data_IF_834950145921
#
_entry.id   IF_834950145921
#
_cell.length_a   1.000
_cell.length_b   1.000
_cell.length_c   1.000
_cell.angle_alpha   90.00
_cell.angle_beta   90.00
_cell.angle_gamma   90.00
#
_symmetry.space_group_name_H-M   'P 1'
#
loop_
_entity.id
_entity.type
_entity.pdbx_description
1 polymer ?
#
# COMPACT_ATOMS: atom_id res chain seq x y z
N UNK A 1 -22.54 5.55 -2.13
CA UNK A 1 -21.76 5.33 -1.28
C UNK A 1 -20.44 5.86 -1.69
N UNK A 2 -19.14 5.79 -0.40
CA UNK A 2 -18.16 6.82 -0.40
C UNK A 2 -16.83 5.53 0.09
N UNK A 3 -16.43 6.08 -0.98
CA UNK A 3 -15.57 4.84 -0.68
C UNK A 3 -13.67 5.35 -0.51
N UNK A 4 -13.24 5.34 0.41
CA UNK A 4 -11.96 5.43 0.78
C UNK A 4 -10.68 4.61 0.12
N UNK A 5 -10.16 5.23 -1.05
CA UNK A 5 -8.82 4.27 -0.93
C UNK A 5 -7.54 4.29 0.14
N UNK A 6 -8.05 3.76 1.19
CA UNK A 6 -7.23 3.41 2.17
C UNK A 6 -7.05 1.51 2.18
N UNK A 7 -5.12 1.26 1.85
CA UNK A 7 -4.88 0.49 2.27
C UNK A 7 -3.29 0.70 2.67
N UNK A 8 -3.21 0.81 4.14
CA UNK A 8 -1.76 0.41 4.50
C UNK A 8 -1.33 2.04 5.56
N UNK A 9 -2.22 2.91 5.14
CA UNK A 9 -1.93 4.38 5.97
C UNK A 9 -2.63 4.13 7.14
N UNK A 10 -2.04 3.45 8.41
CA UNK A 10 -2.02 3.86 9.53
C UNK A 10 -1.97 5.28 9.88
N UNK A 11 -2.80 5.78 10.34
CA UNK A 11 -2.74 7.22 10.63
C UNK A 11 -1.66 7.78 11.30
N UNK A 12 -0.44 8.15 10.60
CA UNK A 12 0.62 8.81 11.34
C UNK A 12 0.32 9.95 12.33
N UNK A 13 1.57 10.25 13.16
CA UNK A 13 1.29 11.07 14.51
C UNK A 13 2.40 12.01 13.86
N UNK A 14 1.86 13.14 13.90
CA UNK A 14 3.22 14.30 13.45
C UNK A 14 3.12 15.45 14.15
N UNK A 15 4.32 16.36 14.51
CA UNK A 15 4.00 17.96 14.13
C UNK A 15 3.43 18.42 13.73
N UNK A 16 2.25 19.31 13.96
CA UNK A 16 1.77 20.80 12.83
C UNK A 16 2.75 21.70 12.59
N UNK A 17 3.45 21.91 13.53
CA UNK A 17 4.64 23.37 13.68
C UNK A 17 5.56 22.65 12.76
N UNK A 18 6.21 21.43 13.07
CA UNK A 18 7.83 21.20 12.41
C UNK A 18 7.44 19.98 11.06
N UNK A 19 6.50 19.20 10.97
CA UNK A 19 6.39 18.19 10.61
C UNK A 19 6.63 16.77 11.03
N UNK A 20 7.39 17.18 12.59
CA UNK A 20 8.19 15.35 13.14
C UNK A 20 7.46 14.66 13.06
N UNK A 21 7.11 13.14 12.67
CA UNK A 21 6.43 11.95 13.03
C UNK A 21 7.40 11.57 13.83
N UNK A 22 5.87 11.16 14.56
CA UNK A 22 6.47 9.77 15.98
C UNK A 22 6.83 8.36 15.61
N UNK A 23 7.76 8.11 14.77
CA UNK A 23 8.09 6.85 14.57
C UNK A 23 8.15 5.68 15.54
N UNK A 24 7.92 4.31 15.50
CA UNK A 24 8.38 3.27 16.14
C UNK A 24 9.91 3.49 16.15
N UNK A 25 10.64 2.83 18.10
CA UNK A 25 11.89 2.72 18.06
C UNK A 25 12.22 1.27 17.23
N UNK A 26 11.79 0.47 17.16
CA UNK A 26 11.98 -0.96 16.56
C UNK A 26 11.87 -1.07 15.18
N UNK A 27 10.80 -0.54 14.19
CA UNK A 27 10.14 -0.82 13.30
C UNK A 27 10.82 1.25 12.45
N UNK A 28 11.32 1.07 11.05
CA UNK A 28 10.81 1.97 10.37
C UNK A 28 9.88 2.53 10.11
N UNK A 29 8.86 2.80 10.94
CA UNK A 29 7.20 3.24 10.36
C UNK A 29 6.48 3.98 11.40
N UNK A 30 5.65 4.63 11.21
CA UNK A 30 5.62 5.69 12.05
C UNK A 30 4.42 5.03 13.11
N UNK A 31 4.15 5.86 14.43
CA UNK A 31 3.10 5.42 14.82
C UNK A 31 1.83 5.72 14.43
N UNK A 32 0.96 5.18 15.20
CA UNK A 32 -0.65 5.09 14.84
C UNK A 32 -0.91 5.68 16.17
N UNK A 33 -1.85 6.73 15.90
CA UNK A 33 -2.75 6.70 17.11
C UNK A 33 -4.30 6.04 17.42
N UNK A 34 -4.50 5.48 18.50
CA UNK A 34 -5.64 4.91 18.97
C UNK A 34 -6.34 5.87 20.12
N UNK A 35 -7.65 5.27 20.73
CA UNK A 35 -8.13 5.83 21.49
C UNK A 35 -7.34 5.43 22.59
N UNK A 36 -7.71 6.23 23.71
CA UNK A 36 -7.24 6.32 25.05
C UNK A 36 -5.96 6.91 24.87
N UNK A 37 -5.40 7.78 24.13
CA UNK A 37 -4.07 8.99 24.10
C UNK A 37 -2.90 7.88 23.62
N UNK A 38 -3.00 6.90 22.96
CA UNK A 38 -1.80 5.48 22.79
C UNK A 38 -1.41 5.84 21.55
N UNK A 39 -0.30 5.81 21.14
CA UNK A 39 0.45 5.61 20.38
C UNK A 39 1.18 3.98 19.92
N UNK A 40 0.20 3.35 18.75
CA UNK A 40 0.86 1.79 18.49
C UNK A 40 1.29 1.89 17.19
N UNK A 41 2.12 0.64 17.15
CA UNK A 41 2.97 0.45 16.13
C UNK A 41 2.57 -1.05 15.23
N UNK A 42 1.70 -0.79 14.29
CA UNK A 42 1.17 -2.25 13.38
C UNK A 42 1.62 -3.12 13.16
N UNK A 43 3.26 -2.96 12.93
CA UNK A 43 4.61 -4.18 12.88
C UNK A 43 4.99 -5.20 14.29
N UNK A 44 5.00 -4.64 15.21
CA UNK A 44 5.57 -4.90 16.03
C UNK A 44 4.84 -4.84 17.36
N UNK A 45 4.05 -4.28 17.84
CA UNK A 45 2.99 -3.80 18.82
C UNK A 45 3.35 -3.07 19.69
N UNK A 46 4.46 -2.79 19.65
CA UNK A 46 5.28 -1.48 20.44
C UNK A 46 4.11 -0.18 20.81
N UNK A 47 3.82 -0.08 22.01
CA UNK A 47 2.92 0.64 22.52
C UNK A 47 3.33 1.88 23.23
N UNK A 48 3.17 3.37 23.37
CA UNK A 48 3.92 4.56 23.93
C UNK A 48 2.44 5.53 23.95
N UNK A 49 2.21 6.05 25.32
CA UNK A 49 1.72 7.27 25.10
C UNK A 49 2.08 8.65 24.68
N UNK A 50 0.93 9.14 23.64
CA UNK A 50 1.20 10.19 22.73
C UNK A 50 1.89 11.48 23.45
N UNK A 51 2.83 12.07 23.37
CA UNK A 51 3.27 12.93 23.97
C UNK A 51 3.08 14.01 23.96
N UNK A 52 2.64 15.41 25.14
CA UNK A 52 1.91 16.38 25.05
C UNK A 52 1.87 17.06 24.12
N UNK A 53 3.60 17.49 23.89
CA UNK A 53 4.43 18.43 23.20
C UNK A 53 5.35 17.73 22.37
N UNK A 54 5.56 18.24 21.34
CA UNK A 54 6.56 17.62 20.07
C UNK A 54 7.69 17.41 20.92
N UNK A 55 8.84 16.04 20.62
CA UNK A 55 9.99 16.38 21.18
C UNK A 55 11.16 16.77 20.34
N UNK A 56 10.75 17.34 19.16
CA UNK A 56 11.74 18.38 18.38
C UNK A 56 11.52 19.42 18.46
N UNK A 57 10.27 20.09 18.45
CA UNK A 57 10.25 21.64 18.82
C UNK A 57 9.38 22.07 19.85
N UNK A 58 8.94 21.32 20.62
CA UNK A 58 7.85 21.73 22.39
C UNK A 58 7.12 22.42 21.78
N UNK A 59 6.22 22.13 20.20
CA UNK A 59 5.34 22.49 19.92
C UNK A 59 3.94 21.45 20.35
N UNK A 60 2.56 21.94 20.93
CA UNK A 60 1.72 21.29 21.19
C UNK A 60 0.99 20.91 20.56
N UNK A 61 0.95 21.24 19.31
CA UNK A 61 0.50 20.82 18.24
C UNK A 61 0.83 18.96 17.74
N UNK A 62 0.61 18.24 18.58
CA UNK A 62 0.75 17.23 18.02
C UNK A 62 -0.53 16.47 17.68
N UNK A 63 -0.92 15.39 16.68
CA UNK A 63 -2.70 15.21 15.96
C UNK A 63 -1.92 14.05 15.23
N UNK A 64 -2.87 12.89 15.32
CA UNK A 64 -3.01 12.26 14.08
C UNK A 64 -3.34 12.57 12.59
N UNK A 65 -2.65 11.82 11.58
CA UNK A 65 -3.48 12.31 9.81
C UNK A 65 -4.70 11.19 10.53
N UNK A 66 -6.46 12.44 10.94
CA UNK A 66 -7.03 11.12 11.17
C UNK A 66 -8.27 11.12 9.61
N UNK A 67 -7.27 11.12 8.62
CA UNK A 67 -8.38 10.95 6.95
C UNK A 67 -8.80 9.31 7.03
N UNK A 68 -10.11 8.95 8.64
CA UNK A 68 -10.42 7.81 8.24
C UNK A 68 -11.99 7.72 7.91
N UNK A 69 -12.01 6.51 7.71
CA UNK A 69 -13.73 6.49 7.43
C UNK A 69 -14.42 6.82 8.77
N UNK A 70 -14.44 6.97 10.07
CA UNK A 70 -15.20 7.70 11.31
C UNK A 70 -14.80 8.88 11.31
N UNK A 71 -13.97 9.71 10.63
CA UNK A 71 -13.85 11.04 10.29
C UNK A 71 -14.46 11.36 9.23
N UNK A 72 -14.83 10.68 8.20
CA UNK A 72 -15.77 11.30 6.88
C UNK A 72 -17.02 11.02 7.71
N UNK A 73 -17.29 9.91 7.99
CA UNK A 73 -18.98 9.53 8.63
C UNK A 73 -19.46 10.95 9.22
N UNK A 74 -18.22 11.63 10.54
CA UNK A 74 -18.52 12.65 11.11
C UNK A 74 -18.95 13.66 10.61
N UNK A 75 -18.04 14.16 9.48
CA UNK A 75 -18.27 15.47 7.90
C UNK A 75 -19.77 15.00 7.51
N UNK A 76 -19.88 13.63 7.05
CA UNK A 76 -21.36 13.52 6.58
C UNK A 76 -22.44 13.77 7.43
N UNK A 77 -22.18 13.59 8.84
CA UNK A 77 -23.74 13.67 9.48
C UNK A 77 -23.46 15.32 9.48
N UNK A 78 -22.82 15.41 9.45
CA UNK A 78 -22.82 17.64 9.65
C UNK A 78 -23.04 17.56 8.58
N UNK A 79 -22.82 17.88 7.44
CA UNK A 79 -23.31 18.63 6.29
C UNK A 79 -24.82 17.60 5.74
N UNK A 80 -25.45 16.87 5.82
CA UNK A 80 -25.93 15.75 5.60
C UNK A 80 -27.11 15.74 7.32
N UNK A 81 -27.41 16.21 8.02
CA UNK A 81 -27.97 15.42 9.32
C UNK A 81 -28.93 15.21 8.88
N UNK A 82 -29.93 14.67 8.19
CA UNK A 82 -31.24 14.27 7.91
C UNK A 82 -31.09 12.20 7.34
N UNK A 83 -29.66 12.42 6.74
CA UNK A 83 -29.16 11.38 5.92
C UNK A 83 -28.75 10.13 7.59
N UNK A 84 -28.88 8.57 6.74
CA UNK A 84 -28.53 8.13 8.05
C UNK A 84 -27.37 7.30 7.26
N UNK A 85 -26.32 7.38 8.35
CA UNK A 85 -24.97 6.81 7.64
C UNK A 85 -24.58 5.71 8.25
N UNK A 86 -24.00 4.62 7.24
CA UNK A 86 -23.14 3.62 7.92
C UNK A 86 -22.46 3.64 7.34
N UNK A 87 -21.52 2.89 8.18
CA UNK A 87 -19.71 2.73 8.40
C UNK A 87 -19.14 1.23 7.64
N UNK A 88 -18.37 0.90 7.25
CA UNK A 88 -18.05 -0.78 7.32
C UNK A 88 -16.42 -0.40 6.84
N UNK A 89 -15.62 -0.50 8.06
CA UNK A 89 -14.10 -0.89 7.77
C UNK A 89 -14.35 -1.84 8.49
N UNK A 90 -12.52 -2.33 8.83
CA UNK A 90 -12.28 -3.30 10.20
C UNK A 90 -12.63 -3.06 11.40
N UNK A 91 -12.84 -1.97 11.81
CA UNK A 91 -13.23 -1.56 13.20
C UNK A 91 -14.70 -2.00 13.53
N UNK A 92 -15.65 -1.49 12.35
CA UNK A 92 -17.04 -2.36 12.16
C UNK A 92 -17.13 -3.79 11.90
N UNK A 93 -16.48 -4.09 11.15
CA UNK A 93 -16.87 -5.44 10.91
C UNK A 93 -15.49 -6.30 11.83
N UNK A 94 -15.47 -6.29 12.93
CA UNK A 94 -14.49 -7.41 13.55
C UNK A 94 -15.46 -8.82 14.41
N UNK A 95 -16.43 -8.44 14.39
CA UNK A 95 -17.68 -9.50 14.92
C UNK A 95 -17.96 -9.97 13.43
N UNK A 96 -18.10 -11.83 13.30
CA UNK A 96 -18.51 -12.59 12.22
C UNK A 96 -20.03 -12.55 11.76
N UNK A 97 -20.98 -11.85 12.32
CA UNK A 97 -22.09 -11.15 11.59
C UNK A 97 -22.28 -9.80 11.59
N UNK A 98 -21.39 -9.04 11.86
CA UNK A 98 -21.48 -7.31 11.64
C UNK A 98 -21.28 -7.15 10.14
N UNK A 99 -20.15 -7.37 9.34
CA UNK A 99 -20.60 -7.49 7.95
C UNK A 99 -21.58 -7.88 7.19
N UNK A 100 -21.96 -8.82 7.34
CA UNK A 100 -23.59 -8.84 6.99
C UNK A 100 -24.98 -8.62 7.32
N UNK A 101 -24.83 -8.01 8.89
CA UNK A 101 -25.70 -6.84 9.09
C UNK A 101 -25.56 -5.71 8.04
N UNK A 102 -24.48 -4.86 8.16
CA UNK A 102 -24.42 -3.89 7.61
C UNK A 102 -24.78 -3.47 6.05
N UNK A 103 -24.14 -4.60 5.45
CA UNK A 103 -24.69 -4.66 4.29
C UNK A 103 -26.08 -5.11 3.92
N UNK A 104 -26.83 -5.85 4.97
CA UNK A 104 -28.33 -6.01 4.83
C UNK A 104 -29.32 -5.01 4.75
N UNK A 105 -28.38 -4.07 5.89
CA UNK A 105 -29.09 -3.02 6.36
C UNK A 105 -29.29 -2.05 5.41
N UNK A 106 -27.82 -1.99 4.48
CA UNK A 106 -28.19 -0.96 3.48
C UNK A 106 -28.65 -1.62 2.29
N UNK A 107 -28.53 -2.77 1.87
CA UNK A 107 -29.41 -3.19 0.66
C UNK A 107 -31.07 -3.41 1.08
N UNK A 108 -31.69 -3.25 2.47
CA UNK A 108 -32.93 -3.00 2.71
C UNK A 108 -33.13 -1.29 2.91
N UNK A 109 -31.96 -0.41 2.65
CA UNK A 109 -32.38 0.85 2.74
C UNK A 109 -32.77 1.54 3.85
N UNK A 110 -32.18 0.58 4.59
CA UNK A 110 -32.23 1.36 6.01
C UNK A 110 -30.88 2.55 6.40
N UNK A 111 -30.38 2.84 5.64
CA UNK A 111 -29.06 3.42 5.37
C UNK A 111 -28.81 4.63 4.01
N UNK A 112 -28.87 5.61 3.86
CA UNK A 112 -29.39 6.44 2.64
C UNK A 112 -27.36 6.65 2.19
N UNK A 113 -26.46 6.34 2.77
CA UNK A 113 -24.84 6.52 2.65
C UNK A 113 -24.26 5.67 2.95
N UNK A 114 -23.43 4.59 2.77
CA UNK A 114 -22.46 4.18 3.22
C UNK A 114 -21.26 4.19 2.75
N UNK A 115 -20.57 4.59 3.85
CA UNK A 115 -18.79 4.96 3.97
C UNK A 115 -18.20 3.51 4.30
N UNK A 116 -17.06 3.58 3.36
CA UNK A 116 -16.07 2.75 3.47
C UNK A 116 -14.69 2.80 2.93
N UNK A 117 -13.67 1.52 3.49
CA UNK A 117 -12.88 1.42 2.39
C UNK A 117 -12.80 0.02 1.37
N UNK A 118 -12.10 -0.40 0.99
CA UNK A 118 -12.05 -1.82 -0.32
C UNK A 118 -13.28 -2.80 0.48
N UNK A 119 -13.93 -3.08 1.36
CA UNK A 119 -14.96 -3.59 1.76
C UNK A 119 -16.01 -4.09 0.87
N UNK A 120 -16.14 -2.54 0.94
CA UNK A 120 -17.51 -1.91 0.18
C UNK A 120 -17.91 -1.91 -1.13
N UNK A 121 -16.47 -2.12 -2.08
CA UNK A 121 -16.68 -1.95 -3.07
C UNK A 121 -16.56 -3.50 -4.35
N UNK A 122 -16.01 -4.49 -3.24
CA UNK A 122 -15.77 -5.82 -3.28
C UNK A 122 -17.36 -6.86 -3.10
N UNK A 123 -17.54 -7.65 -4.14
CA UNK A 123 -18.81 -8.88 -3.90
C UNK A 123 -20.13 -8.31 -3.79
N UNK A 124 -20.61 -7.40 -3.37
CA UNK A 124 -21.91 -6.72 -3.21
C UNK A 124 -22.33 -5.99 -4.49
N UNK A 125 -23.98 -6.29 -4.82
CA UNK A 125 -24.20 -5.67 -5.91
C UNK A 125 -25.48 -4.34 -4.67
N UNK A 126 -25.40 -3.75 -5.17
CA UNK A 126 -26.62 -2.57 -4.63
C UNK A 126 -27.39 -1.74 -6.01
N UNK A 127 -28.44 -2.14 -6.12
CA UNK A 127 -28.91 -1.74 -7.63
C UNK A 127 -29.66 -0.10 -7.47
N UNK A 128 -29.50 0.40 -6.16
CA UNK A 128 -29.98 1.47 -6.20
C UNK A 128 -28.80 2.30 -5.83
N UNK A 129 -28.03 2.29 -5.73
CA UNK A 129 -26.90 3.64 -5.23
C UNK A 129 -26.62 4.35 -6.92
N UNK A 130 -26.93 5.35 -6.49
CA UNK A 130 -26.59 5.81 -8.10
C UNK A 130 -25.65 7.08 -7.96
N UNK A 131 -25.19 7.63 -6.96
CA UNK A 131 -23.57 7.97 -6.52
C UNK A 131 -22.49 7.18 -5.73
N UNK A 132 -21.02 7.54 -6.24
CA UNK A 132 -19.89 6.29 -5.68
C UNK A 132 -19.08 7.47 -5.54
N UNK A 133 -18.53 7.98 -4.86
CA UNK A 133 -17.47 8.93 -4.30
C UNK A 133 -16.30 8.24 -3.93
N UNK A 134 -15.23 8.60 -4.32
CA UNK A 134 -13.29 7.87 -4.33
C UNK A 134 -12.89 9.16 -3.89
N UNK A 135 -12.86 8.80 -2.77
CA UNK A 135 -12.13 9.66 -1.50
C UNK A 135 -10.44 9.51 -1.96
N UNK A 136 -9.49 10.20 -1.80
CA UNK A 136 -8.08 10.31 -2.06
C UNK A 136 -7.76 9.17 -2.79
N UNK A 137 -7.89 9.15 -4.14
CA UNK A 137 -7.45 8.09 -5.06
C UNK A 137 -6.18 7.98 -5.27
N UNK A 138 -5.67 8.83 -5.16
CA UNK A 138 -3.94 9.00 -5.13
C UNK A 138 -3.26 8.17 -4.16
N UNK A 139 -3.80 7.55 -2.96
CA UNK A 139 -2.77 6.62 -1.89
C UNK A 139 -2.78 5.76 -2.93
N UNK A 140 -3.10 4.85 -3.57
CA UNK A 140 -2.75 3.68 -4.37
C UNK A 140 -1.87 4.18 -5.01
N UNK A 141 -1.60 4.93 -5.64
CA UNK A 141 -0.57 5.87 -6.94
C UNK A 141 0.65 5.75 -6.07
N UNK A 142 0.54 6.21 -4.97
CA UNK A 142 1.83 6.70 -4.22
C UNK A 142 2.65 5.80 -3.28
N UNK A 143 2.27 4.08 -3.78
CA UNK A 143 2.88 2.97 -3.11
C UNK A 143 4.51 2.70 -4.07
N UNK A 144 5.38 2.58 -2.82
CA UNK A 144 6.27 1.58 -3.38
C UNK A 144 6.00 0.71 -4.39
N UNK A 145 6.32 0.29 -5.39
CA UNK A 145 5.40 -0.94 -6.14
C UNK A 145 5.05 -0.67 -7.55
N UNK A 146 5.69 -1.25 -8.24
CA UNK A 146 5.19 -1.30 -10.04
C UNK A 146 4.31 -1.30 -9.79
N UNK A 147 3.52 -2.47 -9.48
CA UNK A 147 2.00 -2.46 -9.85
C UNK A 147 0.98 -1.34 -9.16
N UNK A 148 1.31 -0.66 -8.59
CA UNK A 148 0.41 1.05 -7.71
C UNK A 148 -0.36 1.17 -9.15
N UNK A 149 0.08 1.47 -10.67
CA UNK A 149 -0.76 1.97 -11.58
C UNK A 149 -2.07 0.68 -11.87
N UNK A 150 -1.90 -0.69 -11.87
CA UNK A 150 -2.57 -1.20 -12.07
C UNK A 150 -3.48 -1.84 -10.46
N UNK A 151 -3.49 -1.74 -9.64
CA UNK A 151 -4.12 -1.71 -8.38
C UNK A 151 -4.74 -0.78 -8.32
N UNK A 152 -4.47 1.11 -8.59
CA UNK A 152 -5.22 1.80 -8.27
C UNK A 152 -6.54 1.80 -9.75
N UNK A 153 -6.26 1.35 -10.75
CA UNK A 153 -7.05 1.25 -12.16
C UNK A 153 -8.30 0.09 -11.64
N UNK A 154 -7.61 -1.39 -11.30
CA UNK A 154 -8.28 -1.64 -10.67
C UNK A 154 -9.64 -1.90 -9.50
N UNK A 155 -8.66 -0.87 -8.35
CA UNK A 155 -10.02 -0.38 -7.34
C UNK A 155 -10.50 0.75 -8.05
N UNK A 156 -10.61 1.33 -8.42
CA UNK A 156 -11.15 2.73 -9.58
C UNK A 156 -12.60 2.29 -10.33
N UNK A 157 -11.85 1.32 -10.93
CA UNK A 157 -12.81 0.51 -11.85
C UNK A 157 -14.55 -0.27 -10.69
N UNK A 158 -13.98 -1.21 -9.62
CA UNK A 158 -14.40 -1.50 -8.69
C UNK A 158 -15.65 -0.49 -8.48
N UNK A 159 -15.27 0.97 -8.03
CA UNK A 159 -15.67 1.41 -7.61
C UNK A 159 -16.79 2.31 -8.48
N UNK A 160 -16.35 2.59 -9.49
CA UNK A 160 -16.84 3.40 -10.06
C UNK A 160 -17.97 1.92 -10.89
N UNK A 161 -17.58 1.28 -11.14
CA UNK A 161 -19.28 0.21 -11.66
C UNK A 161 -19.83 -0.72 -10.49
N UNK A 162 -19.79 0.41 -9.29
CA UNK A 162 -20.94 0.18 -8.47
C UNK A 162 -22.07 1.00 -8.62
N UNK A 163 -22.09 2.05 -9.33
CA UNK A 163 -23.28 2.78 -9.33
C UNK A 163 -23.89 2.94 -10.72
N UNK A 164 -24.86 2.77 -10.48
CA UNK A 164 -25.95 2.64 -12.28
C UNK A 164 -26.41 1.62 -12.36
N UNK A 165 -26.50 0.52 -11.51
CA UNK A 165 -26.64 -0.93 -11.82
C UNK A 165 -27.90 -1.19 -11.56
N UNK A 166 -29.15 -0.40 -11.37
CA UNK A 166 -30.83 -0.48 -11.31
C UNK A 166 -31.06 0.32 -12.42
N UNK A 167 -32.62 0.74 -12.47
CA UNK A 167 -33.13 1.55 -13.05
C UNK A 167 -32.84 3.12 -13.08
N UNK A 168 -31.90 3.75 -12.34
CA UNK A 168 -31.75 4.58 -12.89
C UNK A 168 -30.19 5.02 -12.86
N UNK A 169 -29.65 6.38 -13.69
CA UNK A 169 -28.58 6.23 -13.92
C UNK A 169 -27.17 6.56 -12.75
N UNK A 170 -25.93 5.71 -13.04
CA UNK A 170 -25.53 6.30 -12.40
C UNK A 170 -23.81 7.15 -12.55
N UNK A 171 -23.64 7.73 -11.54
CA UNK A 171 -22.45 8.54 -11.62
C UNK A 171 -21.82 8.31 -10.43
N UNK A 172 -20.16 8.51 -10.99
CA UNK A 172 -19.21 8.20 -10.12
C UNK A 172 -18.06 9.72 -9.88
N UNK A 173 -17.76 10.10 -9.20
CA UNK A 173 -16.63 10.88 -8.86
C UNK A 173 -15.88 10.23 -8.06
N UNK A 174 -14.20 10.80 -8.62
CA UNK A 174 -12.77 11.02 -8.43
C UNK A 174 -12.31 11.86 -8.03
N UNK A 175 -11.98 12.06 -6.29
CA UNK A 175 -11.17 12.86 -5.76
C UNK A 175 -9.56 12.51 -6.19
N UNK A 176 -9.00 13.52 -6.58
CA UNK A 176 -7.67 13.00 -6.90
C UNK A 176 -6.52 14.29 -7.26
N UNK A 177 -5.24 14.30 -6.54
CA UNK A 177 -4.55 15.39 -7.37
C UNK A 177 -3.97 15.32 -8.87
N UNK A 178 -3.94 14.13 -9.45
CA UNK A 178 -3.61 13.56 -10.50
C UNK A 178 -4.71 13.26 -11.53
N UNK A 179 -5.10 13.79 -11.63
CA UNK A 179 -5.87 13.62 -13.03
C UNK A 179 -5.93 13.39 -14.01
N UNK A 180 -4.62 13.55 -14.94
CA UNK A 180 -4.33 13.67 -15.73
C UNK A 180 -3.32 11.83 -15.64
N UNK A 181 -2.97 11.35 -14.62
CA UNK A 181 -2.43 9.54 -14.18
C UNK A 181 -3.59 8.96 -15.07
N UNK A 182 -2.89 8.04 -16.29
CA UNK A 182 -3.77 7.00 -17.00
C UNK A 182 -4.52 5.85 -16.74
N UNK A 183 -3.80 5.63 -15.39
CA UNK A 183 -4.92 4.68 -14.98
C UNK A 183 -6.00 5.27 -14.15
N UNK A 184 -6.03 6.49 -13.54
CA UNK A 184 -7.39 7.39 -12.73
C UNK A 184 -8.06 7.77 -14.44
N UNK A 185 -7.72 8.26 -15.38
CA UNK A 185 -8.41 8.53 -16.47
C UNK A 185 -9.27 7.38 -16.75
N UNK A 186 -8.41 6.06 -17.37
CA UNK A 186 -9.01 5.00 -17.54
C UNK A 186 -10.62 4.80 -17.04
N UNK A 187 -9.46 4.02 -15.93
CA UNK A 187 -11.04 3.86 -14.63
C UNK A 187 -11.87 4.81 -14.58
N UNK A 188 -12.06 5.88 -15.24
CA UNK A 188 -13.41 6.73 -14.73
C UNK A 188 -14.13 6.60 -15.71
N UNK A 189 -13.61 6.06 -17.24
CA UNK A 189 -14.51 5.72 -18.73
C UNK A 189 -14.56 4.04 -18.91
N UNK A 190 -13.79 3.54 -17.73
CA UNK A 190 -14.00 1.90 -17.44
C UNK A 190 -13.17 1.16 -18.99
N UNK A 191 -12.08 2.17 -19.30
CA UNK A 191 -11.61 1.51 -20.60
C UNK A 191 -10.02 0.51 -20.37
N UNK A 192 -10.36 -0.33 -20.19
CA UNK A 192 -8.99 -1.63 -19.67
C UNK A 192 -8.09 -1.12 -20.90
N UNK A 193 -8.51 -1.26 -22.01
CA UNK A 193 -7.73 -1.38 -23.26
C UNK A 193 -6.57 -0.41 -23.26
N UNK A 194 -7.65 0.90 -23.44
CA UNK A 194 -7.05 2.24 -22.86
C UNK A 194 -5.91 2.16 -21.91
N UNK A 195 -6.43 1.43 -20.34
CA UNK A 195 -5.21 1.44 -19.45
C UNK A 195 -4.10 0.15 -19.85
N UNK A 196 -4.31 -0.77 -20.44
CA UNK A 196 -3.60 -2.00 -20.53
C UNK A 196 -2.33 -1.51 -21.80
N UNK A 197 -2.62 -0.64 -22.69
CA UNK A 197 -1.70 -0.13 -23.42
C UNK A 197 -0.90 0.58 -22.82
N UNK A 198 -1.16 1.79 -21.83
CA UNK A 198 -0.32 2.72 -21.34
C UNK A 198 0.24 1.84 -20.58
N UNK A 199 -0.23 1.19 -19.36
CA UNK A 199 0.62 0.54 -18.17
C UNK A 199 1.70 -0.91 -19.31
N UNK A 200 1.15 -1.41 -20.06
CA UNK A 200 2.11 -2.13 -21.17
C UNK A 200 3.95 -1.40 -21.61
N UNK A 201 3.43 -0.06 -22.32
CA UNK A 201 3.99 0.75 -22.70
C UNK A 201 5.45 1.28 -21.53
N UNK A 202 4.91 1.73 -20.08
CA UNK A 202 5.61 1.74 -18.99
C UNK A 202 6.53 0.62 -18.62
N UNK A 203 6.25 -0.73 -18.75
CA UNK A 203 6.64 -2.31 -18.27
C UNK A 203 7.14 -2.39 -19.46
N UNK A 204 7.26 -2.42 -20.38
CA UNK A 204 8.41 -2.35 -21.30
C UNK A 204 9.52 -1.53 -21.56
N UNK A 205 8.97 -0.45 -21.43
CA UNK A 205 10.13 0.96 -21.23
C UNK A 205 11.41 0.17 -19.44
N UNK A 206 10.39 0.30 -19.12
CA UNK A 206 11.11 -0.07 -17.67
C UNK A 206 11.84 -1.58 -17.12
N UNK A 207 11.11 -2.34 -17.83
CA UNK A 207 11.83 -3.80 -17.75
C UNK A 207 11.35 -4.28 -16.66
N UNK A 208 9.66 -4.18 -16.25
CA UNK A 208 9.00 -4.86 -15.13
C UNK A 208 8.32 -5.50 -15.68
N UNK A 209 7.55 -7.07 -15.35
CA UNK A 209 6.99 -8.00 -15.46
C UNK A 209 5.65 -7.46 -16.06
N UNK A 210 4.84 -7.64 -16.73
CA UNK A 210 5.55 -9.32 -17.96
C UNK A 210 5.93 -8.89 -18.92
N UNK A 211 6.49 -7.30 -19.71
CA UNK A 211 7.74 -7.58 -20.15
C UNK A 211 8.92 -7.86 -20.32
N UNK A 212 9.58 -8.15 -18.97
CA UNK A 212 10.56 -8.87 -18.58
C UNK A 212 10.27 -9.86 -17.14
N UNK A 213 11.28 -10.09 -17.07
CA UNK A 213 11.72 -11.21 -15.82
C UNK A 213 12.30 -10.21 -14.38
N UNK A 214 11.34 -10.75 -12.88
CA UNK A 214 12.12 -9.88 -11.87
C UNK A 214 12.27 -10.70 -10.90
N UNK A 215 13.78 -10.47 -10.42
CA UNK A 215 14.18 -11.33 -9.37
C UNK A 215 14.67 -10.53 -7.93
N UNK A 216 13.61 -10.87 -7.01
CA UNK A 216 14.35 -9.68 -5.49
C UNK A 216 14.95 -10.75 -4.77
N UNK A 217 16.39 -10.33 -4.66
CA UNK A 217 17.47 -10.88 -3.34
C UNK A 217 17.09 -10.00 -2.17
N UNK A 218 16.46 -10.69 -1.15
CA UNK A 218 15.75 -10.14 0.21
C UNK A 218 16.48 -10.26 0.89
N UNK A 219 17.16 -9.58 1.57
CA UNK A 219 18.42 -9.86 3.16
C UNK A 219 18.05 -9.48 4.07
N UNK A 220 17.83 -9.96 5.59
CA UNK A 220 17.25 -9.37 6.69
C UNK A 220 18.17 -10.42 7.74
N UNK A 221 18.43 -9.19 8.50
CA UNK A 221 19.31 -9.37 9.70
C UNK A 221 19.60 -8.15 11.08
N UNK A 222 20.00 -8.59 12.40
CA UNK A 222 19.60 -7.66 13.00
C UNK A 222 20.57 -6.78 13.48
N UNK A 223 21.99 -7.27 12.85
CA UNK A 223 23.04 -6.66 12.47
C UNK A 223 23.08 -5.99 11.26
N UNK A 224 23.04 -4.09 11.34
CA UNK A 224 22.70 -3.91 10.32
C UNK A 224 24.49 -3.75 8.98
N UNK A 225 25.33 -3.44 9.76
CA UNK A 225 26.50 -3.65 9.08
C UNK A 225 26.81 -4.79 8.54
N UNK A 226 26.63 -5.59 9.16
CA UNK A 226 26.64 -7.17 8.63
C UNK A 226 25.62 -7.33 7.34
N UNK A 227 24.81 -7.31 7.11
CA UNK A 227 23.70 -7.09 6.29
C UNK A 227 24.20 -6.29 4.80
N UNK A 228 24.57 -4.86 5.55
CA UNK A 228 25.36 -4.23 4.38
C UNK A 228 26.48 -4.93 3.86
N UNK A 229 27.30 -5.33 4.37
CA UNK A 229 28.88 -5.65 3.96
C UNK A 229 27.94 -7.96 2.72
N UNK A 230 27.14 -7.79 3.98
CA UNK A 230 26.56 -9.42 2.70
C UNK A 230 26.20 -8.69 1.68
N UNK A 231 25.35 -7.78 1.80
CA UNK A 231 24.22 -7.67 0.41
C UNK A 231 25.30 -6.88 -0.31
N UNK A 232 26.26 -6.20 -0.42
CA UNK A 232 27.74 -5.50 -0.74
C UNK A 232 28.32 -6.98 -1.80
N UNK A 233 28.43 -7.80 -0.76
CA UNK A 233 29.14 -8.65 -1.72
C UNK A 233 28.49 -9.76 -2.68
N UNK A 234 27.32 -9.94 -1.99
CA UNK A 234 25.97 -10.02 -3.21
C UNK A 234 26.23 -9.46 -4.31
N UNK A 235 26.06 -8.79 -4.94
CA UNK A 235 26.32 -7.36 -5.58
C UNK A 235 27.66 -7.54 -6.64
N UNK A 236 28.58 -8.21 -5.65
CA UNK A 236 29.84 -7.86 -6.35
C UNK A 236 30.11 -9.20 -7.01
N UNK A 237 29.35 -10.75 -6.47
CA UNK A 237 28.80 -11.61 -6.93
C UNK A 237 28.21 -11.91 -8.39
N UNK A 238 26.91 -10.88 -8.18
CA UNK A 238 25.97 -11.00 -9.35
C UNK A 238 27.06 -10.63 -10.57
N UNK A 239 27.60 -9.33 -10.38
CA UNK A 239 28.13 -8.16 -11.41
C UNK A 239 29.35 -9.65 -11.83
N UNK A 240 29.95 -10.24 -10.91
CA UNK A 240 31.01 -10.99 -11.69
C UNK A 240 30.60 -12.42 -12.27
N UNK A 241 29.61 -12.69 -12.14
CA UNK A 241 28.66 -13.99 -13.01
C UNK A 241 27.92 -13.72 -14.24
N UNK A 242 27.66 -12.26 -14.27
CA UNK A 242 26.35 -12.09 -15.14
C UNK A 242 27.18 -10.96 -16.25
N UNK A 243 27.14 -11.27 -17.74
CA UNK A 243 26.86 -10.04 -18.48
C UNK A 243 26.39 -9.46 -18.47
N UNK A 244 27.27 -8.02 -18.39
CA UNK A 244 27.48 -6.50 -17.74
C UNK A 244 26.27 -5.71 -18.57
N UNK A 245 26.11 -6.55 -20.24
CA UNK A 245 25.17 -6.06 -20.56
C UNK A 245 23.19 -6.18 -20.84
N UNK A 246 23.13 -7.67 -20.55
CA UNK A 246 21.87 -7.66 -20.16
C UNK A 246 21.16 -7.40 -19.12
N UNK A 247 21.93 -7.63 -17.88
CA UNK A 247 21.40 -8.01 -16.63
C UNK A 247 21.02 -6.75 -16.36
N UNK A 248 19.60 -5.61 -15.76
CA UNK A 248 19.11 -4.16 -14.83
C UNK A 248 19.34 -4.74 -13.69
N UNK A 249 20.20 -4.36 -12.89
CA UNK A 249 20.29 -4.72 -11.22
C UNK A 249 20.24 -3.33 -10.37
N UNK A 250 19.23 -2.79 -10.03
CA UNK A 250 19.11 -1.86 -8.58
C UNK A 250 18.93 -2.35 -7.09
N UNK A 251 19.86 -1.01 -6.84
CA UNK A 251 20.67 -2.02 -4.84
C UNK A 251 21.76 -2.84 -5.31
N UNK A 252 22.21 -2.91 -3.93
CA UNK A 252 21.64 -2.84 -2.70
C UNK A 252 20.88 -1.45 -2.21
N UNK A 253 19.75 -1.84 -1.75
CA UNK A 253 18.72 -0.53 -1.14
C UNK A 253 17.83 -1.19 -0.09
N UNK A 254 17.56 -0.23 0.86
CA UNK A 254 16.36 -0.62 1.86
C UNK A 254 15.13 -0.91 1.44
N UNK A 255 14.89 -2.10 2.12
CA UNK A 255 13.39 -2.77 1.85
C UNK A 255 12.41 -1.37 1.54
N UNK A 256 11.42 -1.70 1.40
CA UNK A 256 10.13 -0.40 1.57
C UNK A 256 9.73 -0.11 3.39
N UNK A 257 10.26 -1.25 3.75
CA UNK A 257 10.45 -1.19 5.03
C UNK A 257 11.62 -1.52 5.27
N UNK A 258 12.20 -0.85 6.02
CA UNK A 258 13.77 -1.20 6.09
C UNK A 258 13.97 -1.70 7.49
N UNK A 259 12.91 -1.24 8.34
CA UNK A 259 13.66 -2.23 9.67
C UNK A 259 12.10 -2.70 10.64
N UNK A 260 11.91 -3.65 10.91
CA UNK A 260 10.67 -4.17 11.21
C UNK A 260 11.58 -5.37 12.69
N UNK A 261 11.17 -5.30 14.00
CA UNK A 261 11.60 -5.80 14.78
C UNK A 261 12.54 -5.60 15.19
N UNK A 262 13.22 -4.91 15.08
CA UNK A 262 14.82 -4.58 15.30
C UNK A 262 15.66 -5.26 14.04
N UNK A 263 15.14 -5.95 13.26
CA UNK A 263 15.75 -6.61 11.94
C UNK A 263 15.54 -5.67 10.81
N UNK A 264 17.07 -4.78 10.16
CA UNK A 264 16.83 -4.48 9.19
C UNK A 264 17.01 -5.13 7.62
N UNK A 265 16.30 -4.65 6.94
CA UNK A 265 15.98 -5.20 5.43
C UNK A 265 16.62 -4.44 4.10
N UNK A 266 17.00 -5.09 3.29
CA UNK A 266 17.27 -4.91 1.89
C UNK A 266 17.32 -5.79 0.98
N UNK A 267 17.27 -5.22 -0.24
CA UNK A 267 16.94 -5.78 -1.57
C UNK A 267 17.73 -5.09 -2.78
N UNK A 268 17.70 -6.67 -3.27
CA UNK A 268 18.21 -6.08 -4.86
C UNK A 268 17.30 -6.51 -5.92
N UNK A 269 17.00 -5.72 -6.77
CA UNK A 269 16.17 -6.06 -8.08
C UNK A 269 16.93 -6.44 -8.97
N UNK A 270 16.70 -7.34 -9.84
CA UNK A 270 17.19 -8.02 -11.23
C UNK A 270 16.25 -8.09 -12.08
N UNK A 271 16.46 -7.63 -12.92
CA UNK A 271 15.56 -7.50 -14.57
C UNK A 271 16.00 -8.18 -15.15
N UNK A 272 15.65 -8.86 -16.53
CA UNK A 272 15.99 -9.12 -17.25
C UNK A 272 14.61 -10.22 -18.31
N UNK A 273 14.98 -10.16 -19.82
CA UNK A 273 14.02 -10.98 -20.53
C UNK A 273 13.90 -12.27 -20.56
N UNK A 274 15.04 -13.14 -19.74
CA UNK A 274 14.56 -14.13 -19.84
C UNK A 274 15.26 -15.23 -18.56
N UNK A 275 14.13 -16.03 -18.28
CA UNK A 275 13.83 -16.32 -16.54
C UNK A 275 14.65 -17.61 -16.56
N UNK A 276 15.24 -17.97 -17.60
CA UNK A 276 15.93 -18.92 -17.49
C UNK A 276 17.71 -18.88 -16.67
N UNK A 277 17.86 -17.57 -17.61
CA UNK A 277 19.45 -16.89 -17.02
C UNK A 277 19.04 -15.69 -15.71
N UNK A 278 17.83 -15.42 -15.52
CA UNK A 278 17.56 -15.28 -13.59
C UNK A 278 17.98 -16.59 -12.78
N UNK A 279 17.42 -17.51 -12.78
CA UNK A 279 17.40 -18.45 -12.80
C UNK A 279 19.08 -19.19 -12.85
N UNK A 280 19.55 -19.31 -13.28
CA UNK A 280 20.72 -19.82 -13.25
C UNK A 280 21.69 -18.46 -12.39
N UNK A 281 21.80 -17.45 -12.35
CA UNK A 281 22.08 -16.48 -11.52
C UNK A 281 21.34 -16.71 -9.75
N UNK A 282 20.27 -17.21 -10.00
CA UNK A 282 20.13 -17.42 -8.84
C UNK A 282 20.14 -19.19 -8.08
N UNK A 283 20.69 -19.90 -8.70
CA UNK A 283 21.33 -21.18 -8.41
C UNK A 283 22.68 -20.82 -8.18
N UNK A 284 23.72 -20.24 -9.06
CA UNK A 284 24.78 -19.82 -8.74
C UNK A 284 24.71 -19.36 -6.93
N UNK A 285 24.29 -17.90 -7.10
CA UNK A 285 24.21 -17.40 -5.94
C UNK A 285 23.43 -18.24 -4.62
N UNK A 286 22.73 -18.62 -4.43
CA UNK A 286 22.53 -20.12 -3.71
C UNK A 286 23.77 -20.74 -3.20
N UNK A 287 24.44 -21.25 -4.09
CA UNK A 287 25.86 -21.86 -3.44
C UNK A 287 27.11 -21.11 -3.36
N UNK A 288 26.87 -20.02 -3.49
CA UNK A 288 27.84 -19.10 -2.88
C UNK A 288 27.44 -18.43 -1.84
N UNK A 289 26.46 -18.22 -1.12
CA UNK A 289 25.79 -18.06 -0.05
C UNK A 289 26.06 -19.39 0.70
N UNK A 290 26.25 -20.82 0.35
CA UNK A 290 25.84 -21.58 0.98
C UNK A 290 27.40 -22.16 1.42
N UNK A 291 28.33 -21.63 0.67
CA UNK A 291 29.55 -22.07 1.07
C UNK A 291 30.20 -21.29 1.81
N UNK A 292 29.82 -19.66 1.79
CA UNK A 292 30.48 -18.97 2.50
C UNK A 292 29.60 -18.65 4.32
N UNK A 293 30.92 -18.76 5.07
CA UNK A 293 29.91 -19.05 6.85
C UNK A 293 29.51 -16.95 6.81
N UNK A 294 30.04 -16.32 6.09
CA UNK A 294 29.66 -15.24 6.45
C UNK A 294 28.15 -14.70 6.46
N UNK A 295 27.19 -15.71 5.45
CA UNK A 295 26.04 -15.21 5.62
C UNK A 295 25.31 -16.10 6.59
N UNK A 296 25.69 -16.94 7.21
CA UNK A 296 24.86 -17.98 8.33
C UNK A 296 23.67 -17.05 9.15
N UNK A 297 24.27 -15.56 9.26
CA UNK A 297 23.95 -15.04 10.62
C UNK A 297 22.59 -14.33 9.45
N UNK A 298 22.40 -14.16 8.28
CA UNK A 298 21.48 -13.67 7.07
C UNK A 298 20.59 -13.94 6.93
N UNK A 299 19.47 -13.82 7.16
CA UNK A 299 17.94 -14.45 5.96
C UNK A 299 18.51 -13.85 4.92
N UNK A 300 18.19 -14.74 4.07
CA UNK A 300 18.00 -14.64 2.70
C UNK A 300 16.92 -15.04 1.53
N UNK A 301 15.95 -14.68 0.91
CA UNK A 301 15.49 -15.16 0.51
C UNK A 301 15.02 -14.46 -1.30
N UNK A 302 14.53 -15.16 -1.91
CA UNK A 302 14.78 -14.99 -3.61
C UNK A 302 13.48 -14.99 -3.69
N UNK A 303 12.94 -14.18 -4.55
CA UNK A 303 11.28 -14.01 -5.23
C UNK A 303 11.33 -13.87 -6.28
N UNK A 304 10.88 -14.70 -7.55
CA UNK A 304 10.97 -14.54 -9.25
C UNK A 304 9.74 -14.29 -9.41
N UNK A 305 9.31 -13.06 -10.09
CA UNK A 305 8.10 -12.55 -10.60
C UNK A 305 8.01 -12.98 -12.31
#
# INVERSE_FOLDING_TARGET
MLFLNRRGYAGFVSCRACGHVMKCPHCDVSLSEHNGNRLICHYCGYETVKPEICPSCGSPHIGGFKAGTQQIEKVIEKEFPKARVLRMDFDTTRTKDSYEKILASFAKHEADILVGTQMIVKGHDFPNVTLVGVIAADLSLNMDDYHCGERTFQLLTQAVGRSGRGNRPGQAVIQTYQPEHYSIQAAAIQDYKKFYKEEMGYRMLLDYPPAAHMMTVFGACQDEELLKNAMYYIEVFIRRVSPKEELHMIGPAAASVGKVKDVYRQVIHLKHRDICFLTAVREKLEKYIEINSGFRKIYIQFDMN
#
